data_IF_332230401744
#
_entry.id   IF_332230401744
#
_cell.length_a   1.000
_cell.length_b   1.000
_cell.length_c   1.000
_cell.angle_alpha   90.00
_cell.angle_beta   90.00
_cell.angle_gamma   90.00
#
_symmetry.space_group_name_H-M   'P 1'
#
loop_
_entity.id
_entity.type
_entity.pdbx_description
1 polymer ?
#
# COMPACT_ATOMS: atom_id res chain seq x y z
N UNK A 1 -2.30 5.17 -17.61
CA UNK A 1 -2.72 3.90 -16.77
C UNK A 1 -3.26 4.96 -15.49
N UNK A 2 -2.29 4.98 -14.83
CA UNK A 2 -2.42 6.00 -13.46
C UNK A 2 -2.94 7.59 -14.42
N UNK A 3 -2.07 8.11 -14.50
CA UNK A 3 -2.95 9.60 -15.18
C UNK A 3 -4.41 9.24 -15.48
N UNK A 4 -5.42 8.12 -15.84
CA UNK A 4 -6.28 7.83 -16.83
C UNK A 4 -6.94 7.89 -14.91
N UNK A 5 -6.93 6.92 -13.49
CA UNK A 5 -7.44 6.64 -12.64
C UNK A 5 -7.73 8.48 -12.13
N UNK A 6 -6.47 8.78 -12.14
CA UNK A 6 -6.41 10.53 -10.98
C UNK A 6 -7.50 10.84 -11.76
N UNK A 7 -7.49 11.40 -12.86
CA UNK A 7 -8.27 12.17 -13.68
C UNK A 7 -9.56 11.50 -13.78
N UNK A 8 -9.97 10.68 -13.39
CA UNK A 8 -11.64 9.80 -13.38
C UNK A 8 -11.90 10.07 -11.89
N UNK A 9 -11.01 10.09 -11.01
CA UNK A 9 -11.17 9.85 -9.50
C UNK A 9 -11.26 12.34 -9.17
N UNK A 10 -10.58 12.91 -9.67
CA UNK A 10 -10.41 14.30 -10.20
C UNK A 10 -11.78 14.74 -10.74
N UNK A 11 -12.54 13.87 -11.29
CA UNK A 11 -13.82 14.08 -12.34
C UNK A 11 -14.90 14.05 -11.32
N UNK A 12 -14.77 12.84 -10.19
CA UNK A 12 -15.50 12.76 -9.66
C UNK A 12 -16.55 13.77 -8.83
N UNK A 13 -17.55 14.24 -8.33
CA UNK A 13 -18.04 14.91 -7.63
C UNK A 13 -17.84 14.03 -5.99
N UNK A 14 -17.01 14.52 -5.28
CA UNK A 14 -16.87 13.94 -3.91
C UNK A 14 -18.18 15.19 -3.27
N UNK A 15 -18.88 14.29 -3.05
CA UNK A 15 -20.01 14.54 -2.31
C UNK A 15 -19.60 15.33 -0.64
N UNK A 16 -20.75 15.65 -0.06
CA UNK A 16 -20.52 16.16 1.29
C UNK A 16 -20.23 15.20 2.19
N UNK A 17 -19.69 15.11 3.27
CA UNK A 17 -18.88 13.90 4.19
C UNK A 17 -20.04 12.56 4.59
N UNK A 18 -20.23 11.55 4.32
CA UNK A 18 -21.67 10.43 4.24
C UNK A 18 -21.96 10.96 5.84
N UNK A 19 -23.41 10.47 5.63
CA UNK A 19 -24.44 10.35 6.99
C UNK A 19 -23.96 9.53 7.52
N UNK A 20 -24.55 8.99 8.75
CA UNK A 20 -23.99 8.04 9.59
C UNK A 20 -25.81 7.11 9.09
N UNK A 21 -25.08 6.20 9.01
CA UNK A 21 -26.36 4.91 8.61
C UNK A 21 -26.49 4.78 7.28
N UNK A 22 -25.98 5.55 6.24
CA UNK A 22 -26.58 5.79 4.75
C UNK A 22 -25.00 5.22 3.98
N UNK A 23 -23.78 4.72 5.04
CA UNK A 23 -22.69 4.00 4.25
C UNK A 23 -22.09 3.52 6.07
N UNK A 24 -22.03 1.96 5.32
CA UNK A 24 -21.18 1.35 6.59
C UNK A 24 -20.18 0.70 6.36
N UNK A 25 -18.75 1.40 6.25
CA UNK A 25 -17.70 0.96 5.75
C UNK A 25 -17.55 -0.54 6.29
N UNK A 26 -17.36 -2.05 5.44
CA UNK A 26 -16.73 -2.97 5.70
C UNK A 26 -15.63 -3.52 5.48
N UNK A 27 -15.00 -4.20 6.77
CA UNK A 27 -13.60 -4.84 6.22
C UNK A 27 -13.28 -5.36 4.28
N UNK A 28 -12.18 -4.47 3.71
CA UNK A 28 -11.98 -5.31 2.42
C UNK A 28 -10.82 -5.15 2.37
N UNK A 29 -10.47 -4.84 1.06
CA UNK A 29 -8.85 -4.27 0.40
C UNK A 29 -8.35 -3.04 0.78
N UNK A 30 -9.51 -1.97 1.10
CA UNK A 30 -8.82 -0.66 1.32
C UNK A 30 -9.82 -0.66 2.52
N UNK A 31 -10.44 -1.12 3.47
CA UNK A 31 -10.94 -0.70 4.58
C UNK A 31 -9.96 -2.20 5.71
N UNK A 32 -9.17 -1.64 6.12
CA UNK A 32 -8.06 -2.67 6.78
C UNK A 32 -9.03 -3.24 8.14
N UNK A 33 -9.16 -2.87 8.86
CA UNK A 33 -10.05 -2.73 9.89
C UNK A 33 -11.14 -1.35 10.25
N UNK A 34 -11.82 -1.54 11.04
CA UNK A 34 -13.17 -1.00 11.34
C UNK A 34 -13.48 -0.68 12.74
N UNK A 35 -14.02 0.35 13.32
CA UNK A 35 -14.20 0.37 14.92
C UNK A 35 -14.89 -0.88 15.45
N UNK A 36 -14.58 -0.91 16.87
CA UNK A 36 -15.05 -2.10 17.69
C UNK A 36 -16.51 -1.77 17.56
N UNK A 37 -17.16 -3.26 17.40
CA UNK A 37 -18.76 -2.61 17.70
C UNK A 37 -19.47 -3.15 16.11
N UNK A 38 -18.34 -2.69 15.11
CA UNK A 38 -18.88 -2.74 13.40
C UNK A 38 -19.73 -1.41 13.01
N UNK A 39 -20.35 -0.93 14.15
CA UNK A 39 -21.08 0.18 13.26
C UNK A 39 -20.76 1.29 14.05
N UNK A 40 -20.63 2.21 12.90
CA UNK A 40 -20.87 3.98 13.22
C UNK A 40 -21.58 4.42 14.01
N UNK A 41 -20.97 5.07 14.89
CA UNK A 41 -21.84 5.88 16.06
C UNK A 41 -21.39 7.22 15.66
N UNK A 42 -19.96 7.62 15.60
CA UNK A 42 -19.83 9.06 15.32
C UNK A 42 -18.89 9.40 14.03
N UNK A 43 -19.18 10.50 13.72
CA UNK A 43 -18.09 11.12 12.67
C UNK A 43 -16.40 10.96 12.77
N UNK A 44 -16.28 11.18 13.71
CA UNK A 44 -14.41 10.92 14.18
C UNK A 44 -14.63 9.41 14.55
N UNK A 45 -15.31 8.73 14.51
CA UNK A 45 -15.10 7.09 14.77
C UNK A 45 -13.59 6.40 13.58
N UNK A 46 -12.80 5.39 14.03
CA UNK A 46 -11.75 5.83 13.30
C UNK A 46 -11.69 4.64 12.58
N UNK A 47 -11.26 4.33 11.14
CA UNK A 47 -11.13 3.79 10.18
C UNK A 47 -9.39 3.64 9.62
N UNK A 48 -8.64 2.71 9.84
CA UNK A 48 -7.84 1.93 9.27
C UNK A 48 -7.99 1.32 7.67
N UNK A 49 -7.20 2.78 6.93
CA UNK A 49 -7.37 2.32 5.49
C UNK A 49 -6.25 2.06 4.81
N UNK A 50 -6.26 1.40 3.80
CA UNK A 50 -4.79 1.21 2.76
C UNK A 50 -5.26 2.01 1.38
N UNK A 51 -4.31 2.58 1.04
CA UNK A 51 -4.36 3.59 -0.30
C UNK A 51 -4.19 2.18 -1.12
N UNK A 52 -4.93 1.86 -2.03
CA UNK A 52 -4.65 0.29 -3.24
C UNK A 52 -3.27 0.74 -4.40
N UNK A 53 -3.10 2.11 -4.55
CA UNK A 53 -2.54 2.42 -5.74
C UNK A 53 -1.34 2.65 -5.22
N UNK A 54 -1.20 3.54 -3.78
CA UNK A 54 0.29 3.92 -3.08
C UNK A 54 1.01 2.95 -2.21
N UNK A 55 0.15 1.47 -1.39
CA UNK A 55 0.64 0.71 -0.56
C UNK A 55 0.58 1.23 0.93
N UNK A 56 0.46 2.29 0.95
CA UNK A 56 0.67 3.13 2.56
C UNK A 56 -1.13 2.62 3.45
N UNK A 57 -0.47 2.46 4.94
CA UNK A 57 -2.25 2.68 5.57
C UNK A 57 -2.07 4.10 5.97
N UNK A 58 -3.21 4.47 6.90
CA UNK A 58 -3.62 5.37 7.58
C UNK A 58 -4.66 5.37 8.14
N UNK A 59 -4.92 5.84 9.44
CA UNK A 59 -6.00 5.98 10.09
C UNK A 59 -6.81 7.28 9.75
N UNK A 60 -8.15 6.67 9.71
CA UNK A 60 -8.66 8.18 9.66
C UNK A 60 -9.92 8.58 10.07
N UNK A 61 -10.50 9.27 10.55
CA UNK A 61 -11.84 9.24 10.96
C UNK A 61 -13.18 9.07 9.77
N UNK A 62 -14.11 8.39 10.06
CA UNK A 62 -15.29 8.08 9.30
C UNK A 62 -16.00 9.53 8.17
N UNK A 63 -15.68 10.62 8.67
CA UNK A 63 -15.83 11.85 7.66
C UNK A 63 -14.94 12.18 6.93
N UNK A 64 -13.81 11.26 6.52
CA UNK A 64 -12.74 11.22 5.51
C UNK A 64 -12.88 10.21 4.63
N UNK A 65 -14.38 9.32 5.23
CA UNK A 65 -14.62 8.04 4.00
C UNK A 65 -15.33 8.69 2.92
N UNK A 66 -15.60 8.11 2.25
CA UNK A 66 -16.78 8.28 1.29
C UNK A 66 -16.63 6.94 0.12
N UNK A 67 -18.43 6.33 -0.12
CA UNK A 67 -18.68 5.28 -0.90
C UNK A 67 -18.12 5.82 -2.44
N UNK A 68 -17.17 4.70 -3.22
CA UNK A 68 -16.84 4.88 -4.24
C UNK A 68 -17.58 4.25 -5.59
N UNK A 69 -17.81 4.95 -6.14
CA UNK A 69 -18.38 4.98 -7.44
C UNK A 69 -18.39 3.36 -8.07
N UNK A 70 -19.25 2.57 -8.39
CA UNK A 70 -18.83 1.45 -9.05
C UNK A 70 -17.65 1.16 -10.20
N UNK A 71 -18.01 2.41 -11.08
CA UNK A 71 -17.14 2.47 -11.98
C UNK A 71 -15.86 2.95 -11.91
N UNK A 72 -15.19 3.07 -11.15
CA UNK A 72 -13.83 3.65 -10.23
C UNK A 72 -13.35 1.83 -9.68
N UNK A 73 -14.25 1.16 -9.50
CA UNK A 73 -13.79 0.10 -7.91
C UNK A 73 -13.54 -1.39 -9.76
N UNK A 74 -13.74 -0.42 -10.90
CA UNK A 74 -13.29 -1.72 -11.92
C UNK A 74 -11.70 -1.90 -12.31
N UNK A 75 -10.49 -0.96 -11.64
CA UNK A 75 -9.23 -1.48 -11.72
C UNK A 75 -8.46 -1.65 -10.59
N UNK A 76 -7.86 -2.65 -10.76
CA UNK A 76 -7.11 -3.32 -9.28
C UNK A 76 -6.38 -2.06 -9.27
N UNK A 77 -6.09 -2.57 -7.80
CA UNK A 77 -5.22 -1.27 -7.14
C UNK A 77 -3.56 -1.53 -8.05
N UNK A 78 -2.92 -0.38 -7.80
CA UNK A 78 -2.09 -0.39 -8.71
C UNK A 78 -0.60 -0.84 -8.01
N UNK A 79 -1.07 -0.91 -6.59
CA UNK A 79 0.00 -0.86 -5.61
C UNK A 79 0.76 -2.44 -5.33
N UNK A 80 1.97 -2.89 -5.79
CA UNK A 80 1.75 -4.26 -5.62
C UNK A 80 2.97 -5.31 -4.62
N UNK A 81 2.58 -5.83 -3.51
CA UNK A 81 3.25 -6.34 -2.51
C UNK A 81 4.87 -7.00 -3.25
N UNK A 82 5.68 -6.83 -2.57
CA UNK A 82 7.06 -7.47 -2.92
C UNK A 82 8.06 -7.38 -2.05
N UNK A 83 9.06 -8.35 -1.84
CA UNK A 83 10.05 -8.79 -1.36
C UNK A 83 10.77 -8.48 -2.11
N UNK A 84 12.43 -8.38 -1.22
CA UNK A 84 13.90 -8.30 -1.95
C UNK A 84 13.99 -10.16 -2.16
N UNK A 85 14.22 -10.19 -3.25
CA UNK A 85 15.05 -11.33 -3.23
C UNK A 85 16.50 -11.79 -2.65
N UNK A 86 16.59 -13.27 -2.44
CA UNK A 86 17.75 -13.53 -1.98
C UNK A 86 18.54 -12.63 -0.30
N UNK A 87 17.31 -12.01 0.42
CA UNK A 87 18.02 -11.04 1.45
C UNK A 87 17.32 -11.63 2.45
N UNK A 88 17.58 -12.06 3.80
CA UNK A 88 16.37 -12.24 4.84
C UNK A 88 17.07 -10.91 5.39
N UNK A 89 15.66 -9.90 5.59
CA UNK A 89 15.69 -8.80 6.61
C UNK A 89 15.61 -8.73 7.87
N UNK A 90 16.55 -8.80 8.94
CA UNK A 90 16.11 -8.58 10.57
C UNK A 90 14.75 -8.06 10.79
N UNK A 91 14.21 -8.55 11.59
CA UNK A 91 13.03 -7.83 12.23
C UNK A 91 13.45 -6.39 13.18
N UNK A 92 12.59 -5.18 13.30
CA UNK A 92 12.90 -4.25 13.69
C UNK A 92 13.93 -4.30 15.13
N UNK A 93 13.48 -4.93 16.10
CA UNK A 93 13.86 -5.23 17.60
C UNK A 93 15.38 -6.11 17.22
N UNK A 94 15.87 -6.75 16.25
CA UNK A 94 16.93 -7.64 16.12
C UNK A 94 18.16 -6.76 15.91
N UNK A 95 19.60 -7.03 15.81
CA UNK A 95 20.12 -6.42 15.83
C UNK A 95 20.28 -6.19 14.46
N UNK A 96 20.96 -4.93 13.15
CA UNK A 96 20.47 -4.14 12.31
C UNK A 96 19.31 -3.88 11.70
N UNK A 97 18.32 -4.21 12.72
CA UNK A 97 16.97 -4.17 11.99
C UNK A 97 16.18 -2.75 11.74
N UNK A 98 16.66 -1.68 12.49
CA UNK A 98 16.58 -0.14 12.21
C UNK A 98 17.56 0.17 11.30
N UNK A 99 18.93 0.02 11.10
CA UNK A 99 20.03 0.35 10.38
C UNK A 99 19.29 -0.27 8.89
N UNK A 100 18.95 -1.61 8.71
CA UNK A 100 18.44 -1.91 7.48
C UNK A 100 17.44 -1.12 6.64
N UNK A 101 16.31 -1.13 8.19
CA UNK A 101 15.46 -0.41 7.72
C UNK A 101 15.28 1.30 6.95
N UNK A 102 16.11 1.70 7.89
CA UNK A 102 16.60 3.31 7.66
C UNK A 102 17.16 3.06 5.78
N UNK A 103 18.11 2.42 5.72
CA UNK A 103 19.13 1.83 4.44
C UNK A 103 18.56 1.72 3.31
N UNK A 104 17.11 1.10 3.63
CA UNK A 104 16.46 0.67 2.47
C UNK A 104 15.90 2.35 1.95
N UNK A 105 14.74 2.61 3.67
CA UNK A 105 13.93 3.69 2.82
C UNK A 105 14.69 5.15 2.37
N UNK A 106 16.62 5.19 2.82
CA UNK A 106 17.08 6.42 1.64
C UNK A 106 17.14 5.93 0.70
N UNK A 107 17.58 4.64 0.11
CA UNK A 107 17.53 4.56 -1.02
C UNK A 107 16.58 4.11 -2.10
N UNK A 108 15.58 4.32 -1.77
CA UNK A 108 13.59 3.73 -2.23
C UNK A 108 12.94 4.70 -2.50
N UNK A 109 12.87 5.72 -1.05
CA UNK A 109 11.80 6.64 -1.17
C UNK A 109 11.73 7.85 -2.11
N UNK A 110 12.70 8.22 -2.78
CA UNK A 110 13.08 9.46 -3.24
C UNK A 110 12.10 9.81 -4.61
N UNK A 111 11.14 10.25 -4.51
CA UNK A 111 10.25 9.99 -5.62
C UNK A 111 10.24 10.24 -7.03
N UNK A 112 11.52 10.83 -7.29
CA UNK A 112 12.23 11.06 -8.64
C UNK A 112 13.29 9.95 -9.02
N UNK A 113 13.39 8.77 -8.08
CA UNK A 113 14.00 7.59 -8.47
C UNK A 113 13.16 6.61 -9.77
N UNK A 114 13.18 5.76 -10.59
CA UNK A 114 13.04 5.05 -11.01
C UNK A 114 13.80 3.14 -11.04
N UNK A 115 13.37 2.11 -10.57
CA UNK A 115 13.22 0.90 -10.67
C UNK A 115 13.17 0.05 -11.45
N UNK A 116 13.72 -0.64 -12.34
CA UNK A 116 13.75 -1.76 -12.43
C UNK A 116 13.86 -2.94 -11.86
N UNK A 117 12.75 -3.38 -11.71
CA UNK A 117 12.29 -4.96 -11.24
C UNK A 117 11.85 -6.20 -11.44
N UNK A 118 13.27 -6.83 -11.49
CA UNK A 118 13.11 -8.40 -12.15
C UNK A 118 12.38 -9.54 -11.04
N UNK A 119 11.11 -10.42 -11.56
CA UNK A 119 10.36 -10.90 -10.75
C UNK A 119 11.37 -13.09 -10.91
N UNK A 120 11.70 -12.59 -9.31
CA UNK A 120 12.51 -14.09 -9.62
C UNK A 120 11.54 -15.20 -8.89
N UNK A 121 10.81 -15.13 -8.37
CA UNK A 121 9.51 -15.86 -7.58
C UNK A 121 7.97 -14.79 -7.78
N UNK A 122 6.92 -15.49 -7.98
CA UNK A 122 5.40 -14.93 -7.73
C UNK A 122 5.15 -15.90 -6.34
N UNK A 123 5.14 -15.38 -5.09
CA UNK A 123 4.10 -16.03 -4.02
C UNK A 123 2.54 -15.91 -3.74
N UNK A 124 2.21 -17.29 -4.66
CA UNK A 124 0.63 -16.71 -4.06
C UNK A 124 0.38 -16.83 -2.84
N UNK A 125 1.32 -17.51 -1.94
CA UNK A 125 0.77 -17.73 -0.53
C UNK A 125 0.66 -16.86 0.32
N UNK A 126 1.48 -15.73 0.14
CA UNK A 126 1.21 -14.64 1.16
C UNK A 126 0.43 -13.57 0.36
N UNK A 127 0.04 -13.33 -0.83
CA UNK A 127 -0.94 -12.71 -1.35
C UNK A 127 -2.52 -12.29 -0.83
N UNK A 128 -2.49 -13.13 0.64
CA UNK A 128 -4.21 -12.59 0.75
C UNK A 128 -4.50 -12.25 1.73
N UNK A 129 -3.27 -11.14 2.25
CA UNK A 129 -3.50 -10.58 3.66
C UNK A 129 -3.98 -9.10 3.13
N UNK A 130 -5.51 -9.12 3.38
CA UNK A 130 -6.14 -7.22 3.54
C UNK A 130 -4.82 -6.71 3.95
N UNK A 131 -5.12 -5.56 2.78
CA UNK A 131 -4.51 -3.77 3.47
C UNK A 131 -2.65 -3.99 2.69
N UNK A 132 -2.14 -4.85 2.13
CA UNK A 132 -0.87 -5.26 1.76
C UNK A 132 -0.50 -4.99 0.23
N UNK A 133 -1.26 -4.92 -0.50
CA UNK A 133 -1.30 -4.65 -1.72
C UNK A 133 -2.35 -5.69 -2.58
N UNK A 134 -1.82 -5.50 -4.27
CA UNK A 134 -2.80 -6.57 -4.88
C UNK A 134 -2.25 -7.92 -5.47
N UNK A 135 -3.11 -8.81 -5.19
CA UNK A 135 -2.36 -10.15 -5.98
C UNK A 135 -1.05 -10.98 -5.44
N UNK A 136 -0.49 -11.71 -6.00
CA UNK A 136 0.82 -12.21 -5.41
C UNK A 136 1.86 -11.54 -5.04
N UNK A 137 2.05 -11.68 -4.04
CA UNK A 137 3.67 -11.22 -3.36
C UNK A 137 4.81 -11.42 -4.44
N UNK A 138 5.44 -10.32 -5.24
CA UNK A 138 6.67 -10.61 -5.55
C UNK A 138 7.72 -10.45 -5.05
N UNK A 139 8.74 -11.65 -5.19
CA UNK A 139 10.26 -11.87 -4.77
C UNK A 139 11.13 -11.09 -6.02
N UNK A 140 11.62 -10.04 -5.71
CA UNK A 140 12.19 -9.18 -6.99
C UNK A 140 13.60 -8.45 -6.47
N UNK A 141 14.50 -8.97 -7.89
CA UNK A 141 15.83 -7.91 -7.78
C UNK A 141 15.22 -6.36 -8.46
N UNK A 142 15.94 -5.56 -7.69
CA UNK A 142 15.30 -4.09 -7.84
C UNK A 142 16.89 -3.53 -7.92
N UNK A 143 16.98 -2.69 -9.06
CA UNK A 143 17.87 -1.94 -10.07
C UNK A 143 17.79 -0.54 -9.90
N UNK A 144 18.25 0.12 -9.23
CA UNK A 144 18.46 1.83 -9.70
C UNK A 144 18.78 2.07 -11.21
N UNK A 145 17.58 2.45 -11.92
CA UNK A 145 17.68 2.89 -13.56
C UNK A 145 18.85 3.60 -13.47
N UNK A 146 19.08 4.43 -12.91
CA UNK A 146 20.07 5.54 -13.37
C UNK A 146 21.58 5.44 -12.79
N UNK A 147 21.35 4.76 -11.55
CA UNK A 147 23.10 4.56 -11.06
C UNK A 147 23.49 3.19 -11.61
N UNK A 148 22.08 2.12 -11.90
CA UNK A 148 22.72 0.47 -12.19
C UNK A 148 23.17 0.36 -11.02
N UNK A 149 22.50 0.52 -9.75
CA UNK A 149 23.29 -0.67 -8.70
C UNK A 149 21.68 -1.11 -8.11
N UNK A 150 22.37 -2.63 -7.51
CA UNK A 150 21.02 -3.33 -7.15
C UNK A 150 20.86 -3.05 -5.52
N UNK A 151 19.61 -2.99 -5.12
CA UNK A 151 19.32 -2.84 -4.32
C UNK A 151 19.52 -3.95 -3.35
N UNK A 152 19.30 -4.73 -4.00
CA UNK A 152 19.70 -6.08 -3.33
C UNK A 152 20.55 -6.00 -2.32
N UNK A 153 21.68 -5.84 -3.55
CA UNK A 153 23.47 -6.50 -2.93
C UNK A 153 23.77 -5.28 -2.12
N UNK A 154 23.40 -3.95 -2.26
CA UNK A 154 23.74 -3.19 -1.59
C UNK A 154 23.17 -3.29 0.19
N UNK A 155 22.05 -3.85 0.38
CA UNK A 155 21.53 -4.42 1.53
C UNK A 155 22.01 -5.14 2.19
N UNK A 156 23.34 -6.44 1.47
CA UNK A 156 24.26 -7.24 1.81
C UNK A 156 24.99 -6.64 2.84
N UNK A 157 25.29 -5.28 2.31
CA UNK A 157 26.85 -4.90 3.26
C UNK A 157 26.09 -3.73 4.41
N UNK A 158 24.73 -3.73 4.52
CA UNK A 158 24.39 -2.84 5.95
C UNK A 158 24.36 -4.20 6.70
#
# INVERSE_FOLDING_TARGET
>A
MVSSIQQRLGSLNLGEAPIIGNFNPKKDDMIVNVPRGGSVQSPEDEFEVFYVDYGNQEVVPYNRLQSLDPSVTSVPGLARLCSLAFIKVPNLEEDYGEEAAKFFSEYTLDSSREFQATIEERDTSGGKVKGQGTGPVLVVMLVNVEAGSSINAAMLKV
#
